data_IF_587367775689
#
_entry.id   IF_587367775689
#
_cell.length_a   1.000
_cell.length_b   1.000
_cell.length_c   1.000
_cell.angle_alpha   90.00
_cell.angle_beta   90.00
_cell.angle_gamma   90.00
#
_symmetry.space_group_name_H-M   'P 1'
#
loop_
_entity.id
_entity.type
_entity.pdbx_description
1 polymer ?
#
# COMPACT_ATOMS: atom_id res chain seq x y z
N UNK A 1 1.13 -5.53 -5.42
CA UNK A 1 1.14 -5.60 -3.64
C UNK A 1 0.61 -6.96 -3.24
N UNK A 2 1.08 -7.56 -2.29
CA UNK A 2 0.14 -8.69 -1.25
C UNK A 2 -0.91 -8.22 -0.19
N UNK A 3 -1.69 -9.37 -0.49
CA UNK A 3 -3.23 -9.31 0.04
C UNK A 3 -3.37 -9.19 1.35
N UNK A 4 -2.22 -9.25 2.13
CA UNK A 4 -1.85 -8.90 3.52
C UNK A 4 -2.06 -7.55 3.57
N UNK A 5 -1.56 -6.96 3.02
CA UNK A 5 -1.23 -5.62 2.76
C UNK A 5 -2.42 -4.69 2.29
N UNK A 6 -3.18 -5.06 1.33
CA UNK A 6 -4.31 -4.45 0.77
C UNK A 6 -5.37 -4.71 2.20
N UNK A 7 -5.15 -5.83 2.47
CA UNK A 7 -5.95 -5.93 4.26
C UNK A 7 -5.91 -5.15 5.22
N UNK A 8 -4.43 -4.53 4.89
CA UNK A 8 -4.24 -3.54 6.19
C UNK A 8 -4.92 -2.21 5.61
N UNK A 9 -4.62 -2.05 4.55
CA UNK A 9 -5.41 -0.30 4.36
C UNK A 9 -6.88 -0.88 4.28
N UNK A 10 -7.53 -1.61 3.88
CA UNK A 10 -9.15 -2.07 4.41
C UNK A 10 -9.39 -2.03 6.10
N UNK A 11 -8.18 -2.43 6.76
CA UNK A 11 -8.73 -2.77 8.40
C UNK A 11 -8.72 -1.00 8.69
N UNK A 12 -7.44 -0.27 8.27
CA UNK A 12 -7.04 1.14 8.17
C UNK A 12 -8.36 2.02 8.49
N UNK A 13 -9.35 2.29 7.32
CA UNK A 13 -10.28 2.42 6.96
C UNK A 13 -11.39 1.92 7.87
N UNK A 14 -11.50 0.84 7.95
CA UNK A 14 -12.85 0.43 9.30
C UNK A 14 -12.37 0.86 10.90
N UNK A 15 -11.46 0.24 11.25
CA UNK A 15 -11.17 0.87 12.61
C UNK A 15 -11.30 2.33 12.65
N UNK A 16 -11.16 2.98 11.92
CA UNK A 16 -10.79 4.72 12.02
C UNK A 16 -12.30 5.32 11.53
N UNK A 17 -13.47 4.67 11.45
CA UNK A 17 -14.57 4.88 10.84
C UNK A 17 -14.38 5.91 9.77
N UNK A 18 -13.21 5.31 8.44
CA UNK A 18 -13.40 5.83 7.77
C UNK A 18 -14.34 5.15 6.02
N UNK A 19 -14.67 5.63 5.31
CA UNK A 19 -15.69 5.08 3.90
C UNK A 19 -14.31 3.88 3.16
N UNK A 20 -14.92 2.30 3.94
CA UNK A 20 -14.27 1.72 2.93
C UNK A 20 -14.32 1.53 1.63
N UNK A 21 -15.69 2.13 1.17
CA UNK A 21 -15.70 1.96 -0.46
C UNK A 21 -14.22 2.92 -0.94
N UNK A 22 -13.27 3.62 -0.40
CA UNK A 22 -12.15 4.32 -1.01
C UNK A 22 -11.27 3.13 -0.74
N UNK A 23 -11.05 2.14 -0.25
CA UNK A 23 -9.95 0.81 0.14
C UNK A 23 -9.06 0.77 -1.44
N UNK A 24 -10.20 0.70 -2.44
CA UNK A 24 -9.46 0.07 -3.96
C UNK A 24 -8.65 1.42 -4.53
N UNK A 25 -9.23 2.61 -4.63
CA UNK A 25 -8.31 3.88 -4.40
C UNK A 25 -7.15 4.23 -4.11
N UNK A 26 -7.24 3.45 -2.37
CA UNK A 26 -6.38 3.74 -1.58
C UNK A 26 -5.13 2.72 -2.36
N UNK A 27 -5.72 1.36 -2.53
CA UNK A 27 -4.47 0.66 -2.87
C UNK A 27 -3.88 0.55 -4.28
N UNK A 28 -4.74 1.10 -5.29
CA UNK A 28 -4.57 1.56 -6.44
C UNK A 28 -3.03 2.73 -6.47
N UNK A 29 -3.42 3.76 -5.82
CA UNK A 29 -2.77 5.13 -5.38
C UNK A 29 -1.22 4.56 -4.50
N UNK A 30 -1.50 3.75 -3.72
CA UNK A 30 -0.28 3.10 -3.37
C UNK A 30 0.72 1.90 -4.28
N UNK A 31 -0.56 0.93 -5.00
CA UNK A 31 0.46 0.64 -6.06
C UNK A 31 1.21 1.25 -7.04
N UNK A 32 0.95 2.59 -7.57
CA UNK A 32 1.44 3.49 -8.34
C UNK A 32 2.47 3.95 -7.87
N UNK A 33 3.36 3.86 -6.60
CA UNK A 33 3.89 4.55 -5.76
C UNK A 33 5.02 3.91 -5.64
N UNK A 34 5.09 2.34 -5.55
CA UNK A 34 5.77 1.45 -5.57
C UNK A 34 6.61 1.80 -6.59
N UNK A 35 8.08 1.26 -6.09
CA UNK A 35 9.33 1.00 -7.20
C UNK A 35 9.99 0.01 -7.88
N UNK A 36 10.18 -0.36 -8.85
CA UNK A 36 10.84 -1.53 -8.88
C UNK A 36 12.45 -1.26 -9.43
N UNK A 37 13.20 -2.18 -9.34
CA UNK A 37 14.67 -2.30 -10.62
C UNK A 37 14.41 -3.57 -11.06
N UNK A 38 15.33 -3.48 -11.97
CA UNK A 38 15.51 -4.69 -12.77
C UNK A 38 16.52 -5.64 -12.23
N UNK A 39 16.43 -6.27 -12.18
CA UNK A 39 17.97 -7.35 -12.20
C UNK A 39 18.70 -8.00 -13.35
N UNK A 40 19.89 -8.28 -12.99
CA UNK A 40 20.67 -8.67 -14.05
C UNK A 40 19.91 -9.95 -14.76
N UNK A 41 19.30 -10.71 -14.81
CA UNK A 41 18.58 -11.95 -15.30
C UNK A 41 17.42 -11.77 -16.00
N UNK A 42 17.11 -10.11 -15.97
CA UNK A 42 15.80 -10.02 -16.02
C UNK A 42 14.44 -9.71 -15.69
N UNK A 43 14.86 -10.72 -14.37
CA UNK A 43 13.77 -10.59 -13.53
C UNK A 43 13.74 -8.91 -12.68
N UNK A 44 12.49 -8.69 -11.99
CA UNK A 44 11.62 -7.37 -11.75
C UNK A 44 12.22 -7.70 -9.77
N UNK A 45 12.63 -6.58 -9.15
CA UNK A 45 12.50 -7.25 -7.84
C UNK A 45 11.80 -5.71 -7.15
N UNK A 46 10.80 -5.70 -6.54
CA UNK A 46 10.03 -4.48 -5.71
C UNK A 46 11.20 -3.95 -4.98
N UNK A 47 11.14 -2.63 -4.86
CA UNK A 47 12.25 -1.77 -3.45
C UNK A 47 11.67 -1.34 -3.02
N UNK A 48 10.06 -0.76 -3.08
CA UNK A 48 9.90 -0.21 -2.11
C UNK A 48 8.02 -0.35 -1.88
N UNK A 49 7.35 -0.32 -0.84
CA UNK A 49 5.47 -0.51 -0.50
C UNK A 49 5.68 -2.10 -0.48
N UNK A 50 6.21 -2.47 0.26
CA UNK A 50 5.63 -4.33 0.29
C UNK A 50 5.87 -4.50 1.76
N UNK A 51 6.17 -3.64 2.79
CA UNK A 51 6.02 -4.23 4.19
C UNK A 51 4.63 -3.40 4.85
N UNK A 52 4.40 -3.88 5.38
CA UNK A 52 3.31 -3.34 6.80
C UNK A 52 3.96 -2.07 7.13
N UNK A 53 5.32 -1.47 7.68
CA UNK A 53 5.81 -0.53 7.96
C UNK A 53 5.53 0.82 6.48
N UNK A 54 5.84 0.44 5.85
CA UNK A 54 5.59 1.63 4.81
C UNK A 54 4.26 1.88 4.45
N UNK A 55 3.13 0.51 4.29
CA UNK A 55 1.87 1.24 4.00
C UNK A 55 0.92 1.83 5.54
N UNK A 56 1.97 0.99 6.19
CA UNK A 56 1.40 1.97 7.78
C UNK A 56 1.76 3.35 7.72
N UNK A 57 2.92 3.76 7.55
CA UNK A 57 3.80 5.20 7.21
C UNK A 57 2.96 5.80 6.38
N UNK A 58 2.76 5.47 5.12
CA UNK A 58 1.92 6.41 4.12
C UNK A 58 0.49 6.51 4.27
N UNK A 59 0.03 5.37 4.94
CA UNK A 59 -1.30 6.26 5.39
C UNK A 59 -1.13 7.03 6.52
N UNK A 60 -0.51 6.77 7.23
CA UNK A 60 -0.71 7.91 8.35
C UNK A 60 -0.08 9.75 7.71
N UNK A 61 0.76 9.13 6.80
CA UNK A 61 1.08 10.70 6.12
C UNK A 61 0.23 11.41 4.94
N UNK A 62 -0.94 10.42 5.23
CA UNK A 62 -1.96 11.08 3.71
C UNK A 62 -2.89 11.65 5.24
N UNK A 63 -3.03 11.51 6.34
CA UNK A 63 -3.67 12.29 7.09
C UNK A 63 -5.26 11.64 7.05
N UNK A 64 -5.52 10.56 6.59
CA UNK A 64 -6.38 10.13 6.70
C UNK A 64 -6.69 9.42 8.60
N UNK A 65 -7.28 10.59 8.76
CA UNK A 65 -7.49 10.98 10.29
C UNK A 65 -9.21 11.51 10.87
#
# INVERSE_FOLDING_TARGET
MKEELKRLIRNYLNVNGFDISKAEDLIEEYESEQTFTELKDGSFEMITGNTYGEVSNWLHKKGIN
#
